data_IF_663930764989
#
_entry.id   IF_663930764989
#
_cell.length_a   1.000
_cell.length_b   1.000
_cell.length_c   1.000
_cell.angle_alpha   90.00
_cell.angle_beta   90.00
_cell.angle_gamma   90.00
#
_symmetry.space_group_name_H-M   'P 1'
#
loop_
_entity.id
_entity.type
_entity.pdbx_description
1 polymer ?
#
# COMPACT_ATOMS: atom_id res chain seq x y z
N UNK A 1 38.29 17.55 20.04
CA UNK A 1 36.91 18.03 20.48
C UNK A 1 35.83 16.80 19.65
N UNK A 2 35.69 15.65 20.31
CA UNK A 2 34.78 14.67 19.45
C UNK A 2 33.40 15.21 20.59
N UNK A 3 32.59 15.34 19.19
CA UNK A 3 30.90 15.88 19.72
C UNK A 3 30.30 14.13 19.92
N UNK A 4 30.09 14.36 21.23
CA UNK A 4 29.21 13.22 22.04
C UNK A 4 28.02 13.10 21.73
N UNK A 5 26.86 12.64 20.75
CA UNK A 5 25.71 12.43 20.48
C UNK A 5 25.13 11.54 21.66
N UNK A 6 23.98 11.82 22.75
CA UNK A 6 23.44 11.05 23.50
C UNK A 6 22.42 9.64 22.55
N UNK A 7 22.83 8.43 23.13
CA UNK A 7 21.86 7.23 22.64
C UNK A 7 20.05 7.70 22.69
N UNK A 8 19.43 6.94 22.08
CA UNK A 8 18.21 7.27 21.74
C UNK A 8 17.32 6.35 22.89
N UNK A 9 15.85 7.02 22.97
CA UNK A 9 15.48 6.59 24.14
C UNK A 9 15.03 4.88 24.25
N UNK A 10 15.38 4.41 25.27
CA UNK A 10 14.82 2.68 25.07
C UNK A 10 13.24 2.72 25.46
N UNK A 11 12.72 2.44 24.53
CA UNK A 11 11.19 2.29 24.75
C UNK A 11 11.11 1.05 26.15
N UNK A 12 10.87 1.04 27.54
CA UNK A 12 10.79 0.51 28.35
C UNK A 12 9.29 -0.45 27.56
N UNK A 13 8.85 -1.79 27.45
CA UNK A 13 7.31 -2.26 27.18
C UNK A 13 6.99 -1.99 28.78
N UNK A 14 6.32 -1.04 29.43
CA UNK A 14 5.34 -1.82 30.83
C UNK A 14 4.49 -2.98 30.16
N UNK A 15 4.53 -3.97 30.51
CA UNK A 15 3.13 -5.34 30.23
C UNK A 15 2.75 -4.96 31.91
N UNK A 16 1.97 -4.96 32.27
CA UNK A 16 0.84 -4.75 33.61
C UNK A 16 -0.46 -4.08 32.90
N UNK A 17 -1.81 -5.13 32.71
CA UNK A 17 -2.50 -5.06 34.20
C UNK A 17 -3.90 -6.50 34.02
N UNK A 18 -4.11 -7.37 35.00
CA UNK A 18 -4.77 -8.16 35.02
C UNK A 18 -6.56 -8.01 34.30
N UNK A 19 -7.06 -9.58 34.50
CA UNK A 19 -8.22 -9.58 34.04
C UNK A 19 -9.54 -9.14 34.85
N UNK A 20 -10.84 -9.05 33.82
CA UNK A 20 -12.06 -8.89 34.55
C UNK A 20 -13.05 -9.52 33.32
N UNK A 21 -13.27 -10.31 33.33
CA UNK A 21 -14.66 -11.26 33.29
C UNK A 21 -15.59 -10.75 33.35
N UNK A 22 -16.52 -10.40 32.82
CA UNK A 22 -18.16 -9.76 32.39
C UNK A 22 -18.68 -10.57 31.63
N UNK A 23 -19.59 -11.67 32.07
CA UNK A 23 -20.55 -12.50 31.53
C UNK A 23 -21.53 -11.93 31.06
N UNK A 24 -21.77 -11.38 29.54
CA UNK A 24 -23.40 -11.20 29.14
C UNK A 24 -23.62 -11.90 27.74
N UNK A 25 -23.80 -12.71 27.85
CA UNK A 25 -24.70 -13.85 26.81
C UNK A 25 -24.69 -12.85 25.59
N UNK A 26 -24.29 -13.47 24.11
CA UNK A 26 -24.41 -12.86 23.08
C UNK A 26 -26.16 -13.43 22.94
N UNK A 27 -26.97 -12.33 23.47
CA UNK A 27 -28.76 -12.42 22.98
C UNK A 27 -28.75 -11.50 21.51
N UNK A 28 -28.94 -12.46 20.30
CA UNK A 28 -29.61 -12.08 18.93
C UNK A 28 -29.72 -10.57 18.70
N UNK A 29 -28.81 -10.24 18.14
CA UNK A 29 -28.75 -8.97 17.11
C UNK A 29 -28.01 -8.74 16.05
N UNK A 30 -27.13 -9.41 16.15
CA UNK A 30 -25.70 -9.00 14.88
C UNK A 30 -25.41 -10.27 14.31
N UNK A 31 -26.13 -11.21 13.43
CA UNK A 31 -26.28 -12.28 12.55
C UNK A 31 -26.16 -11.23 10.93
N UNK A 32 -26.94 -10.42 10.47
CA UNK A 32 -27.33 -9.85 9.75
C UNK A 32 -26.03 -8.62 8.87
N UNK A 33 -25.18 -8.03 9.79
CA UNK A 33 -24.68 -6.87 9.24
C UNK A 33 -23.23 -7.22 9.12
N UNK A 34 -22.38 -8.89 9.31
CA UNK A 34 -21.40 -9.40 8.71
C UNK A 34 -21.09 -10.28 7.45
N UNK A 35 -22.92 -10.31 6.51
CA UNK A 35 -22.77 -10.77 5.41
C UNK A 35 -22.50 -9.99 4.49
N UNK A 36 -23.21 -8.59 4.30
CA UNK A 36 -22.97 -7.23 3.42
C UNK A 36 -21.57 -7.04 3.63
N UNK A 37 -20.59 -7.01 4.68
CA UNK A 37 -19.39 -6.61 4.81
C UNK A 37 -18.21 -7.81 4.27
N UNK A 38 -18.53 -9.03 4.60
CA UNK A 38 -17.87 -9.90 4.29
C UNK A 38 -18.04 -9.57 2.39
N UNK A 39 -19.27 -9.86 2.05
CA UNK A 39 -19.45 -9.32 0.38
C UNK A 39 -18.72 -7.78 -0.25
N UNK A 40 -18.77 -6.94 0.41
CA UNK A 40 -17.82 -5.97 0.10
C UNK A 40 -16.08 -6.16 0.17
N UNK A 41 -15.80 -7.02 1.05
CA UNK A 41 -14.40 -7.50 1.00
C UNK A 41 -13.86 -8.16 -0.47
N UNK A 42 -14.75 -9.19 -0.63
CA UNK A 42 -14.39 -10.04 -1.34
C UNK A 42 -14.28 -9.07 -2.95
N UNK A 43 -15.33 -8.12 -3.44
CA UNK A 43 -15.52 -7.44 -3.89
C UNK A 43 -13.99 -6.19 -4.32
N UNK A 44 -13.78 -5.90 -3.13
CA UNK A 44 -12.18 -4.97 -3.15
C UNK A 44 -11.41 -5.51 -3.63
N UNK A 45 -11.06 -7.24 -2.47
CA UNK A 45 -10.12 -8.43 -2.72
C UNK A 45 -9.82 -8.55 -4.77
N UNK A 46 -10.95 -9.02 -4.93
CA UNK A 46 -11.17 -9.05 -6.34
C UNK A 46 -10.62 -8.22 -7.49
N UNK A 47 -11.06 -6.88 -7.05
CA UNK A 47 -10.60 -5.48 -8.14
C UNK A 47 -8.85 -5.57 -7.82
N UNK A 48 -8.26 -6.15 -6.48
CA UNK A 48 -6.98 -5.57 -6.29
C UNK A 48 -6.11 -7.25 -6.64
N UNK A 49 -6.82 -8.13 -7.00
CA UNK A 49 -6.19 -8.95 -7.68
C UNK A 49 -5.87 -8.66 -9.36
N UNK A 50 -7.12 -8.21 -9.63
CA UNK A 50 -7.15 -7.81 -11.01
C UNK A 50 -6.12 -7.01 -11.16
N UNK A 51 -5.91 -5.84 -10.81
CA UNK A 51 -4.84 -4.74 -10.78
C UNK A 51 -3.39 -5.08 -10.31
N UNK A 52 -3.43 -5.89 -9.77
CA UNK A 52 -2.33 -7.23 -9.34
C UNK A 52 -1.61 -7.96 -10.71
N UNK A 53 -2.86 -8.91 -11.10
CA UNK A 53 -2.36 -9.49 -12.56
C UNK A 53 -1.49 -8.77 -13.96
N UNK A 54 -2.49 -7.78 -13.76
CA UNK A 54 -1.98 -6.85 -14.34
C UNK A 54 -0.86 -5.79 -14.32
N UNK A 55 -0.35 -5.83 -13.27
CA UNK A 55 0.92 -5.58 -12.56
C UNK A 55 2.11 -6.31 -12.69
N UNK A 56 1.79 -7.50 -12.18
CA UNK A 56 2.52 -8.78 -12.44
C UNK A 56 3.20 -9.27 -13.84
N UNK A 57 2.01 -9.03 -14.80
CA UNK A 57 2.10 -9.33 -16.04
C UNK A 57 3.16 -8.17 -16.77
N UNK A 58 3.09 -7.21 -16.06
CA UNK A 58 3.85 -5.82 -16.92
C UNK A 58 5.14 -6.11 -16.06
N UNK A 59 5.13 -7.17 -15.33
CA UNK A 59 6.54 -7.41 -14.46
C UNK A 59 7.47 -8.73 -15.28
N UNK A 60 6.39 -9.46 -15.56
CA UNK A 60 7.32 -10.79 -16.15
C UNK A 60 8.01 -10.10 -17.47
N UNK A 61 9.64 -10.83 -17.41
CA UNK A 61 10.13 -10.58 -18.23
C UNK A 61 10.17 -11.71 -19.70
N UNK A 62 9.47 -12.68 -19.32
CA UNK A 62 10.07 -13.41 -20.26
C UNK A 62 9.13 -13.96 -21.72
N UNK A 63 8.47 -12.49 -22.02
CA UNK A 63 8.23 -12.30 -23.50
C UNK A 63 7.87 -11.13 -23.88
N UNK A 64 8.96 -9.82 -23.33
CA UNK A 64 9.87 -8.94 -23.64
C UNK A 64 10.63 -8.93 -25.59
N UNK A 65 10.24 -8.55 -26.36
CA UNK A 65 10.92 -8.77 -27.49
C UNK A 65 12.31 -8.12 -27.33
N UNK A 66 12.96 -8.59 -27.66
CA UNK A 66 14.40 -7.68 -27.37
C UNK A 66 13.99 -6.58 -28.36
N UNK A 67 14.37 -5.44 -27.16
CA UNK A 67 14.04 -4.18 -28.58
C UNK A 67 15.37 -3.82 -29.88
N UNK A 68 14.35 -3.32 -30.51
CA UNK A 68 14.53 -3.02 -31.87
C UNK A 68 16.30 -2.56 -31.37
N UNK A 69 17.29 -2.28 -32.58
CA UNK A 69 18.79 -1.94 -32.43
C UNK A 69 18.08 -0.77 -32.54
N UNK A 70 19.24 0.22 -31.61
CA UNK A 70 18.83 1.57 -31.46
C UNK A 70 19.22 2.78 -32.68
N UNK A 71 19.52 1.79 -33.38
CA UNK A 71 19.37 2.75 -35.47
C UNK A 71 18.04 2.55 -35.46
N UNK A 72 16.98 2.18 -35.52
CA UNK A 72 15.65 1.91 -36.05
C UNK A 72 14.85 2.84 -35.02
N UNK A 73 14.62 3.43 -34.21
CA UNK A 73 14.08 4.49 -33.09
C UNK A 73 14.05 5.66 -33.73
N UNK A 74 12.54 5.91 -34.48
CA UNK A 74 12.58 7.66 -35.28
C UNK A 74 12.55 8.20 -33.62
N UNK A 75 13.59 9.12 -33.92
CA UNK A 75 14.25 10.31 -32.72
C UNK A 75 12.56 10.71 -32.29
N UNK A 76 12.40 10.03 -30.84
CA UNK A 76 11.59 10.72 -30.42
C UNK A 76 11.39 12.41 -30.42
N UNK A 77 10.15 12.77 -30.93
CA UNK A 77 9.83 14.50 -31.33
C UNK A 77 10.63 15.07 -30.11
N UNK A 78 11.79 16.02 -30.02
CA UNK A 78 12.55 16.56 -29.04
C UNK A 78 11.65 17.49 -27.67
N UNK A 79 10.56 17.23 -27.45
CA UNK A 79 9.67 17.82 -26.74
C UNK A 79 9.17 16.59 -25.42
N UNK A 80 9.98 16.13 -24.58
CA UNK A 80 9.80 16.05 -23.07
C UNK A 80 9.74 17.22 -22.41
N UNK A 81 8.37 18.34 -23.02
CA UNK A 81 7.99 18.72 -21.90
C UNK A 81 7.30 18.73 -21.11
N UNK A 82 8.19 18.83 -19.22
CA UNK A 82 7.47 18.58 -18.32
C UNK A 82 6.02 18.96 -18.52
N UNK A 83 5.25 17.52 -18.01
CA UNK A 83 3.79 17.37 -17.69
C UNK A 83 3.22 18.89 -16.60
N UNK A 84 2.49 19.44 -16.90
CA UNK A 84 1.79 20.74 -16.25
C UNK A 84 1.25 19.99 -14.62
N UNK A 85 2.38 20.31 -13.66
CA UNK A 85 2.08 19.77 -12.31
C UNK A 85 1.22 19.55 -11.36
N UNK A 86 -0.29 18.80 -11.75
CA UNK A 86 -1.41 19.11 -11.18
C UNK A 86 -0.82 19.14 -9.73
N UNK A 87 -1.80 20.31 -8.80
CA UNK A 87 -1.41 20.74 -7.35
C UNK A 87 -2.75 19.46 -6.97
N UNK A 88 -2.09 19.03 -6.00
CA UNK A 88 -2.77 18.09 -5.14
C UNK A 88 -3.52 18.71 -4.16
N UNK A 89 -4.90 18.28 -4.11
CA UNK A 89 -6.48 18.39 -3.77
C UNK A 89 -6.16 18.81 -2.24
N UNK A 90 -6.95 20.04 -1.67
CA UNK A 90 -6.88 20.34 -0.39
C UNK A 90 -7.70 18.66 0.34
N UNK A 91 -7.00 18.71 1.38
CA UNK A 91 -7.63 17.50 2.15
C UNK A 91 -9.08 17.59 3.20
N UNK A 92 -9.86 17.55 2.98
CA UNK A 92 -10.89 17.16 3.42
C UNK A 92 -10.74 16.48 4.27
N UNK A 93 -11.29 16.88 5.83
CA UNK A 93 -11.54 16.32 6.87
C UNK A 93 -13.21 15.65 7.31
N UNK A 94 -13.01 14.77 7.72
CA UNK A 94 -14.76 14.48 8.03
C UNK A 94 -14.71 14.62 9.64
N UNK A 95 -15.97 15.29 9.97
CA UNK A 95 -16.18 15.16 11.37
C UNK A 95 -16.64 14.32 11.84
N UNK A 96 -16.08 13.76 12.99
CA UNK A 96 -16.36 12.83 14.39
C UNK A 96 -18.22 12.31 13.50
N UNK A 97 -18.97 12.65 14.01
CA UNK A 97 -20.35 13.03 14.11
C UNK A 97 -20.53 12.58 12.51
N UNK A 98 -19.86 12.39 11.58
CA UNK A 98 -20.13 12.16 10.26
C UNK A 98 -19.77 11.48 9.49
N UNK A 99 -19.12 10.27 10.51
CA UNK A 99 -18.22 9.38 9.97
C UNK A 99 -19.29 7.75 9.55
N UNK A 100 -19.98 7.76 8.58
CA UNK A 100 -21.06 6.80 7.88
C UNK A 100 -19.88 5.58 8.14
N UNK A 101 -20.83 4.26 7.47
CA UNK A 101 -20.59 2.80 6.78
C UNK A 101 -19.51 3.37 5.49
N UNK A 102 -20.11 4.34 5.10
CA UNK A 102 -19.44 4.61 3.30
C UNK A 102 -18.21 4.99 4.18
N UNK A 103 -17.35 6.07 4.59
CA UNK A 103 -16.49 6.46 4.97
C UNK A 103 -15.77 5.16 5.76
N UNK A 104 -16.14 4.72 6.53
CA UNK A 104 -15.16 3.45 6.97
C UNK A 104 -14.50 2.25 5.96
N UNK A 105 -15.69 2.28 5.03
CA UNK A 105 -15.27 1.26 3.63
C UNK A 105 -14.23 1.67 2.87
N UNK A 106 -14.09 2.81 2.49
CA UNK A 106 -13.34 3.84 2.20
C UNK A 106 -11.89 3.79 2.57
N UNK A 107 -11.98 4.13 4.06
CA UNK A 107 -10.74 3.86 5.04
C UNK A 107 -10.16 3.13 4.85
N UNK A 108 -10.82 1.45 5.00
CA UNK A 108 -10.36 0.18 4.90
C UNK A 108 -9.82 -0.19 3.89
N UNK A 109 -10.74 0.08 2.91
CA UNK A 109 -9.99 -0.18 1.07
C UNK A 109 -8.86 0.83 1.05
N UNK A 110 -8.34 1.83 1.45
CA UNK A 110 -7.20 2.56 1.44
C UNK A 110 -5.93 2.37 2.12
N UNK A 111 -6.66 1.26 3.43
CA UNK A 111 -5.34 1.20 4.34
C UNK A 111 -4.62 -0.16 3.65
N UNK A 112 -5.96 -1.12 3.70
CA UNK A 112 -4.89 -2.01 2.37
C UNK A 112 -4.03 -2.00 1.26
N UNK A 113 -4.69 -0.74 0.22
CA UNK A 113 -4.18 -0.36 -0.52
C UNK A 113 -2.68 -0.09 -0.25
N UNK A 114 -2.76 0.53 0.54
CA UNK A 114 -1.39 1.31 1.38
C UNK A 114 -0.30 0.19 1.89
N UNK A 115 -1.10 -1.26 2.59
CA UNK A 115 -0.28 -2.36 2.59
C UNK A 115 0.55 -2.57 1.53
N UNK A 116 -0.32 -2.75 0.57
CA UNK A 116 -0.05 -3.34 -1.13
C UNK A 116 1.04 -2.66 -1.55
N UNK A 117 0.99 -0.81 -1.50
CA UNK A 117 1.92 -0.26 -2.02
C UNK A 117 3.36 -0.16 -1.45
N UNK A 118 3.45 -0.68 -0.26
CA UNK A 118 4.34 -0.55 0.81
C UNK A 118 5.00 -2.49 0.38
N UNK A 119 4.50 -3.18 -0.10
CA UNK A 119 4.89 -4.32 0.04
C UNK A 119 5.54 -4.41 -1.17
N UNK A 120 4.84 -3.97 -2.56
CA UNK A 120 5.37 -4.24 -3.82
C UNK A 120 6.36 -2.88 -4.01
N UNK A 121 6.31 -1.67 -3.67
CA UNK A 121 7.90 -1.06 -3.23
C UNK A 121 9.18 -1.91 -2.58
N UNK A 122 8.55 -2.42 -1.63
CA UNK A 122 9.85 -3.12 -0.75
C UNK A 122 10.58 -4.18 -1.77
N UNK A 123 9.83 -5.23 -2.43
CA UNK A 123 10.10 -5.98 -3.21
C UNK A 123 10.84 -5.87 -4.42
N UNK A 124 10.64 -4.43 -5.18
CA UNK A 124 10.95 -3.88 -6.12
C UNK A 124 12.34 -3.11 -5.72
N UNK A 125 12.80 -2.41 -4.66
CA UNK A 125 13.65 -2.07 -3.94
C UNK A 125 15.01 -3.06 -3.32
N UNK A 126 13.74 -4.40 -2.73
CA UNK A 126 14.97 -5.96 -2.08
C UNK A 126 16.07 -6.01 -3.71
N UNK A 127 15.23 -5.95 -5.14
CA UNK A 127 15.05 -6.89 -6.37
C UNK A 127 16.36 -5.92 -6.60
N UNK A 128 16.28 -4.59 -6.63
CA UNK A 128 17.31 -3.86 -7.23
C UNK A 128 18.61 -3.85 -6.17
N UNK A 129 18.49 -3.62 -4.58
CA UNK A 129 19.60 -4.20 -4.36
C UNK A 129 20.49 -5.18 -4.45
N UNK A 130 20.20 -6.65 -4.55
CA UNK A 130 20.29 -7.68 -4.66
C UNK A 130 21.46 -7.58 -6.23
N UNK A 131 20.30 -7.19 -7.29
CA UNK A 131 21.34 -6.75 -8.57
C UNK A 131 22.36 -5.76 -8.35
N UNK A 132 22.00 -4.88 -7.82
CA UNK A 132 23.57 -3.68 -7.37
C UNK A 132 24.32 -4.51 -6.91
N UNK A 133 24.26 -5.30 -5.78
CA UNK A 133 25.38 -5.83 -5.03
C UNK A 133 26.09 -7.21 -5.99
N UNK A 134 25.20 -7.47 -7.02
CA UNK A 134 26.09 -8.84 -8.02
C UNK A 134 26.71 -7.91 -9.09
N UNK A 135 26.11 -6.70 -9.25
CA UNK A 135 27.16 -5.98 -10.15
C UNK A 135 28.38 -5.21 -10.02
N UNK A 136 28.31 -5.04 -8.81
CA UNK A 136 29.48 -4.02 -8.05
C UNK A 136 30.57 -5.10 -7.20
N UNK A 137 30.78 -6.53 -7.52
CA UNK A 137 31.72 -7.74 -7.49
C UNK A 137 32.03 -7.53 -8.45
#
# INVERSE_FOLDING_TARGET
MESYLPPPPSCSQSMSSEGSETSSSPSCIAATAAEGRAEARLIIDAQIKQEQEDVDGMCSVEDIPMSPPISEIPTLPSDFRPQPMHRKAAKHYVPKEQKDDKYWAKRAKNNLAAKKSRDTRRIKENHIILRASFLEE
#
